data_IF_584036009160
#
_entry.id   IF_584036009160
#
_cell.length_a   1.000
_cell.length_b   1.000
_cell.length_c   1.000
_cell.angle_alpha   90.00
_cell.angle_beta   90.00
_cell.angle_gamma   90.00
#
_symmetry.space_group_name_H-M   'P 1'
#
loop_
_entity.id
_entity.type
_entity.pdbx_description
1 polymer ?
#
# COMPACT_ATOMS: atom_id res chain seq x y z
N UNK A 1 -17.02 8.17 30.86
CA UNK A 1 -16.73 9.02 29.93
C UNK A 1 -15.98 7.63 28.98
N UNK A 2 -16.69 7.87 27.96
CA UNK A 2 -16.69 7.25 26.47
C UNK A 2 -15.65 8.00 25.69
N UNK A 3 -14.22 6.71 25.21
CA UNK A 3 -12.94 6.68 25.34
C UNK A 3 -13.06 7.13 23.56
N UNK A 4 -12.55 8.78 23.47
CA UNK A 4 -12.91 9.89 21.90
C UNK A 4 -11.52 8.75 21.17
N UNK A 5 -10.60 8.13 21.41
CA UNK A 5 -10.02 7.45 20.29
C UNK A 5 -10.34 6.28 19.15
N UNK A 6 -11.52 5.90 19.59
CA UNK A 6 -12.31 4.85 18.58
C UNK A 6 -12.72 5.68 17.53
N UNK A 7 -13.47 6.40 17.66
CA UNK A 7 -14.03 7.71 17.19
C UNK A 7 -13.27 8.57 15.71
N UNK A 8 -11.89 8.26 16.00
CA UNK A 8 -11.38 8.78 14.82
C UNK A 8 -10.23 8.12 13.79
N UNK A 9 -10.12 6.84 14.04
CA UNK A 9 -10.10 5.54 13.23
C UNK A 9 -10.74 5.51 12.55
N UNK A 10 -12.71 5.61 12.91
CA UNK A 10 -13.49 5.22 12.06
C UNK A 10 -13.83 5.68 11.16
N UNK A 11 -13.49 7.50 10.84
CA UNK A 11 -13.66 8.41 9.70
C UNK A 11 -12.65 8.78 8.92
N UNK A 12 -11.73 7.81 9.32
CA UNK A 12 -10.70 7.63 7.98
C UNK A 12 -11.45 6.21 6.64
N UNK A 13 -12.17 5.29 7.54
CA UNK A 13 -12.41 4.41 6.36
C UNK A 13 -13.33 5.26 5.40
N UNK A 14 -13.98 6.10 5.82
CA UNK A 14 -15.27 6.66 5.02
C UNK A 14 -14.42 7.72 3.81
N UNK A 15 -13.66 8.26 3.99
CA UNK A 15 -12.41 9.29 3.63
C UNK A 15 -11.87 8.19 2.24
N UNK A 16 -11.26 7.04 2.48
CA UNK A 16 -10.94 6.19 1.51
C UNK A 16 -11.75 5.57 0.61
N UNK A 17 -13.35 5.14 0.92
CA UNK A 17 -14.48 5.03 0.15
C UNK A 17 -14.75 5.79 -0.68
N UNK A 18 -14.74 6.93 -0.31
CA UNK A 18 -15.35 8.35 -1.60
C UNK A 18 -14.61 8.96 -2.79
N UNK A 19 -13.24 7.97 -2.62
CA UNK A 19 -12.44 8.74 -4.15
C UNK A 19 -11.85 7.64 -4.91
N UNK A 20 -12.95 6.35 -5.14
CA UNK A 20 -12.31 5.64 -6.25
C UNK A 20 -13.56 5.64 -7.39
N UNK A 21 -12.90 6.30 -8.06
CA UNK A 21 -12.90 6.35 -9.64
C UNK A 21 -12.03 6.26 -10.51
N UNK A 22 -10.90 6.04 -10.11
CA UNK A 22 -9.13 5.66 -10.55
C UNK A 22 -8.17 5.45 -10.06
N UNK A 23 -7.98 4.50 -8.83
CA UNK A 23 -6.70 3.62 -8.70
C UNK A 23 -6.38 3.03 -9.51
N UNK A 24 -4.82 2.70 -10.06
CA UNK A 24 -4.66 2.23 -11.02
C UNK A 24 -3.99 0.91 -9.71
N UNK A 25 -4.28 -0.39 -10.36
CA UNK A 25 -3.40 -1.65 -10.03
C UNK A 25 -2.69 -1.57 -11.09
N UNK A 26 -0.84 -2.35 -10.32
CA UNK A 26 -0.10 -2.52 -11.58
C UNK A 26 0.83 -3.64 -10.35
N UNK A 27 1.10 -4.53 -11.34
CA UNK A 27 2.30 -5.49 -10.72
C UNK A 27 3.89 -5.04 -10.72
N UNK A 28 4.48 -5.38 -9.64
CA UNK A 28 5.87 -5.41 -9.29
C UNK A 28 6.90 -6.18 -8.56
N UNK A 29 7.58 -6.00 -8.56
CA UNK A 29 8.77 -6.38 -7.60
C UNK A 29 9.56 -5.99 -6.65
N UNK A 30 9.44 -6.42 -5.32
CA UNK A 30 10.09 -5.65 -4.41
C UNK A 30 11.61 -5.45 -4.85
N UNK A 31 11.76 -4.45 -5.02
CA UNK A 31 13.71 -4.39 -5.20
C UNK A 31 14.41 -4.25 -3.24
N UNK A 32 13.91 -3.23 -3.06
CA UNK A 32 14.27 -2.82 -1.43
C UNK A 32 13.08 -3.11 -0.52
N UNK A 33 13.56 -3.16 0.92
CA UNK A 33 12.91 -2.85 2.10
C UNK A 33 13.87 -1.34 2.78
N UNK A 34 13.10 -0.84 2.50
CA UNK A 34 13.74 0.23 3.46
C UNK A 34 12.67 0.63 4.74
N UNK A 35 13.84 1.42 6.07
CA UNK A 35 13.11 1.45 6.88
C UNK A 35 11.88 2.09 6.86
N UNK A 36 10.91 2.10 8.32
CA UNK A 36 9.69 2.55 8.39
C UNK A 36 8.65 1.59 7.56
N UNK A 37 9.15 0.40 7.25
CA UNK A 37 8.06 -0.48 6.51
C UNK A 37 7.81 0.18 5.00
N UNK A 38 8.39 0.95 4.50
CA UNK A 38 8.51 1.79 2.84
C UNK A 38 9.58 0.49 1.99
N UNK A 39 8.82 0.31 1.05
CA UNK A 39 9.48 -0.46 -0.27
C UNK A 39 9.64 0.29 -0.94
N UNK A 40 11.05 -0.15 -1.75
CA UNK A 40 10.82 0.24 -3.51
C UNK A 40 10.85 -0.80 -4.05
N UNK A 41 9.58 -0.82 -4.75
CA UNK A 41 8.78 -1.99 -5.80
C UNK A 41 8.95 -0.73 -7.57
N UNK A 42 9.66 -2.28 -8.22
CA UNK A 42 10.06 -1.87 -9.49
C UNK A 42 8.50 -2.37 -10.31
N UNK A 43 7.82 -1.49 -10.69
CA UNK A 43 6.56 -1.85 -11.40
C UNK A 43 7.05 -2.04 -13.19
N UNK A 44 6.21 -3.24 -13.67
CA UNK A 44 6.37 -3.84 -14.62
C UNK A 44 6.66 -2.88 -16.10
N UNK A 45 6.60 -1.57 -16.01
CA UNK A 45 6.67 -0.88 -16.52
C UNK A 45 8.09 0.05 -16.88
N UNK A 46 8.99 -0.83 -15.56
CA UNK A 46 10.21 0.00 -15.73
C UNK A 46 10.49 0.90 -14.06
N UNK A 47 9.30 1.66 -13.93
CA UNK A 47 9.03 2.30 -12.60
C UNK A 47 9.66 2.17 -11.17
N UNK A 48 10.35 2.91 -10.56
CA UNK A 48 10.48 2.46 -8.67
C UNK A 48 9.73 3.55 -8.71
N UNK A 49 9.22 2.81 -7.74
CA UNK A 49 8.04 3.48 -6.76
C UNK A 49 8.25 3.35 -5.47
N UNK A 50 8.18 4.17 -4.20
CA UNK A 50 7.76 4.18 -2.94
C UNK A 50 6.62 3.45 -2.50
N UNK A 51 6.29 2.38 -2.13
CA UNK A 51 4.95 1.58 -2.16
C UNK A 51 5.32 1.56 -0.32
N UNK A 52 4.03 1.76 0.60
CA UNK A 52 3.93 0.87 1.96
C UNK A 52 2.86 0.12 1.93
N UNK A 53 2.67 -0.73 2.91
CA UNK A 53 2.23 -2.15 3.09
C UNK A 53 0.74 -1.20 3.66
N UNK A 54 -0.27 -1.91 2.74
CA UNK A 54 -2.12 -2.11 3.46
C UNK A 54 -2.02 -2.30 4.79
N UNK A 55 -2.82 -1.45 5.32
CA UNK A 55 -3.38 -1.97 6.84
C UNK A 55 -3.72 -3.43 6.91
N UNK A 56 -4.70 -3.90 5.56
CA UNK A 56 -4.74 -5.23 5.82
C UNK A 56 -3.90 -6.35 6.16
N UNK A 57 -2.60 -6.03 5.37
CA UNK A 57 -1.48 -6.94 5.20
C UNK A 57 -0.79 -6.71 6.56
N UNK A 58 -0.81 -5.40 7.37
CA UNK A 58 -0.37 -5.31 8.40
C UNK A 58 -0.85 -6.06 9.55
N UNK A 59 -2.03 -6.44 9.98
CA UNK A 59 -2.89 -7.30 10.36
C UNK A 59 -2.97 -8.71 10.55
N UNK A 60 -2.68 -9.32 9.06
CA UNK A 60 -2.07 -10.23 8.79
C UNK A 60 -0.66 -10.79 8.86
N UNK A 61 -0.36 -9.91 9.60
CA UNK A 61 1.14 -10.14 9.85
C UNK A 61 1.99 -10.42 8.09
N UNK A 62 1.63 -9.90 7.58
CA UNK A 62 2.40 -10.23 6.24
C UNK A 62 3.28 -9.52 6.12
N UNK A 63 5.13 -10.47 5.88
CA UNK A 63 6.47 -9.83 5.74
C UNK A 63 6.45 -10.02 4.61
N UNK A 64 7.19 -8.58 3.91
CA UNK A 64 7.67 -8.89 2.21
C UNK A 64 9.15 -8.42 2.65
N UNK A 65 9.62 -9.36 1.57
CA UNK A 65 11.21 -9.66 1.68
C UNK A 65 11.21 -9.09 0.02
N UNK A 66 12.65 -8.60 -0.46
CA UNK A 66 12.88 -8.10 -1.11
C UNK A 66 12.89 -9.18 -2.42
N UNK A 67 12.62 -8.81 -3.70
CA UNK A 67 12.19 -9.86 -4.78
C UNK A 67 11.34 -11.03 -4.76
N UNK A 68 10.13 -10.04 -3.52
CA UNK A 68 8.93 -10.30 -3.97
C UNK A 68 8.02 -10.15 -5.04
N UNK A 69 6.96 -10.50 -5.80
CA UNK A 69 5.93 -10.24 -6.40
C UNK A 69 4.74 -9.50 -5.93
N UNK A 70 4.64 -8.49 -5.97
CA UNK A 70 3.60 -7.74 -5.25
C UNK A 70 2.42 -7.16 -5.85
N UNK A 71 1.24 -6.84 -5.93
CA UNK A 71 0.55 -6.12 -6.86
C UNK A 71 0.35 -4.53 -5.60
N UNK A 72 0.60 -3.24 -6.67
CA UNK A 72 0.38 -2.03 -5.56
C UNK A 72 -0.54 -0.92 -6.67
N UNK A 73 -1.41 -0.79 -5.62
CA UNK A 73 -2.34 0.23 -6.38
C UNK A 73 -1.59 1.44 -5.97
N UNK A 74 -2.22 2.61 -7.48
CA UNK A 74 -0.78 3.82 -7.18
C UNK A 74 -1.91 4.97 -7.63
N UNK A 75 -2.01 5.79 -6.53
CA UNK A 75 -3.02 6.82 -6.79
C UNK A 75 -3.26 7.89 -8.28
N UNK A 76 -4.35 8.12 -8.97
CA UNK A 76 -3.94 8.56 -10.38
C UNK A 76 -3.61 10.03 -10.03
N UNK A 77 -3.63 10.51 -8.99
CA UNK A 77 -2.53 11.97 -9.15
C UNK A 77 -1.41 12.07 -8.29
N UNK A 78 -0.50 10.74 -8.04
CA UNK A 78 0.70 10.42 -7.79
C UNK A 78 1.12 9.05 -8.08
N UNK A 79 1.85 8.97 -8.97
CA UNK A 79 2.30 7.81 -9.64
C UNK A 79 3.88 6.95 -9.16
N UNK A 80 4.26 8.09 -7.99
CA UNK A 80 5.69 7.80 -7.74
C UNK A 80 5.06 7.20 -5.96
N UNK A 81 4.28 7.20 -5.49
CA UNK A 81 3.79 6.55 -4.16
C UNK A 81 2.35 5.84 -4.19
N UNK A 82 3.25 4.32 -4.04
CA UNK A 82 1.90 3.50 -3.72
C UNK A 82 1.88 2.13 -2.50
N UNK A 83 0.74 1.78 -2.71
CA UNK A 83 0.11 0.97 -1.81
C UNK A 83 0.14 -0.51 -2.22
N UNK A 84 0.86 -1.09 -1.12
CA UNK A 84 0.87 -2.86 -1.98
C UNK A 84 -0.39 -3.53 -1.11
N UNK A 85 -1.03 -3.85 -2.02
CA UNK A 85 -2.40 -4.68 -1.58
C UNK A 85 -2.54 -6.38 -1.47
N UNK A 86 -1.25 -6.47 -2.00
CA UNK A 86 -1.40 -8.16 -2.40
C UNK A 86 0.05 -8.72 -2.54
N UNK A 87 0.60 -9.79 -2.02
CA UNK A 87 1.50 -10.41 -2.40
C UNK A 87 1.37 -12.36 -3.33
N UNK A 88 1.94 -12.52 -3.87
CA UNK A 88 1.79 -13.31 -4.52
C UNK A 88 2.89 -14.75 -3.56
N UNK A 89 2.17 -15.62 -3.44
CA UNK A 89 2.93 -16.44 -2.72
C UNK A 89 3.96 -17.53 -4.23
#
# INVERSE_FOLDING_TARGET
>A
MANRRAVHDMTRIVEDMAKKDGVIEIEGTVVEALPNANFRVELTNGHKVLAHISGKMRQHYIRILPEDRVVVELSPYDLSRGRIVFRYR
#
